data_IF_886266624202
#
_entry.id   IF_886266624202
#
_cell.length_a   1.000
_cell.length_b   1.000
_cell.length_c   1.000
_cell.angle_alpha   90.00
_cell.angle_beta   90.00
_cell.angle_gamma   90.00
#
_symmetry.space_group_name_H-M   'P 1'
#
loop_
_entity.id
_entity.type
_entity.pdbx_description
1 polymer ?
#
# COMPACT_ATOMS: atom_id res chain seq x y z
N UNK A 1 -10.65 28.74 -41.35
CA UNK A 1 -10.88 29.79 -40.47
C UNK A 1 -12.04 29.04 -39.86
N UNK A 2 -12.37 29.25 -38.28
CA UNK A 2 -11.26 29.87 -37.51
C UNK A 2 -12.02 29.69 -36.09
N UNK A 3 -11.27 29.37 -35.04
CA UNK A 3 -10.02 29.34 -34.38
C UNK A 3 -10.37 28.26 -32.83
N UNK A 4 -9.35 28.09 -32.30
CA UNK A 4 -9.50 27.13 -30.80
C UNK A 4 -9.16 28.75 -29.79
N UNK A 5 -9.49 28.50 -28.91
CA UNK A 5 -8.85 29.18 -27.60
C UNK A 5 -7.54 29.14 -27.27
N UNK A 6 -7.04 30.31 -26.83
CA UNK A 6 -5.56 30.15 -26.08
C UNK A 6 -5.77 29.66 -24.91
N UNK A 7 -4.62 29.25 -24.32
CA UNK A 7 -4.94 29.30 -22.59
C UNK A 7 -3.58 29.81 -22.38
N UNK A 8 -4.33 30.69 -21.27
CA UNK A 8 -2.75 32.29 -20.95
C UNK A 8 -2.17 31.30 -20.13
N UNK A 9 -0.59 32.26 -19.92
CA UNK A 9 0.15 31.75 -19.49
C UNK A 9 0.25 32.67 -18.27
N UNK A 10 -0.17 32.34 -17.10
CA UNK A 10 -0.28 32.64 -15.69
C UNK A 10 1.58 33.27 -15.43
N UNK A 11 2.28 34.30 -15.82
CA UNK A 11 3.33 34.73 -15.37
C UNK A 11 3.05 35.34 -13.92
N UNK A 12 4.04 34.74 -12.89
CA UNK A 12 3.91 36.01 -11.85
C UNK A 12 5.53 36.02 -11.65
N UNK A 13 5.69 37.45 -11.41
CA UNK A 13 7.15 38.51 -11.23
C UNK A 13 7.46 38.56 -9.67
N UNK A 14 8.14 38.21 -9.26
CA UNK A 14 9.26 39.35 -8.28
C UNK A 14 8.87 38.53 -6.65
N UNK A 15 9.87 37.89 -6.30
CA UNK A 15 10.78 38.27 -4.91
C UNK A 15 11.92 37.18 -4.82
N UNK A 16 12.69 37.89 -5.04
CA UNK A 16 13.95 37.14 -4.47
C UNK A 16 14.11 37.27 -2.71
N UNK A 17 14.55 36.21 -2.34
CA UNK A 17 15.40 36.07 -1.28
C UNK A 17 15.92 34.84 -1.28
N UNK A 18 17.27 34.65 -1.07
CA UNK A 18 17.99 33.51 -0.74
C UNK A 18 18.07 32.27 -0.19
N UNK A 19 17.10 31.55 -0.12
CA UNK A 19 17.36 30.19 0.34
C UNK A 19 17.80 28.68 -0.64
N UNK A 20 18.96 28.46 -0.54
CA UNK A 20 19.09 27.04 -0.67
C UNK A 20 18.55 26.57 -2.60
N UNK A 21 19.51 27.50 -3.34
CA UNK A 21 18.68 26.92 -5.16
C UNK A 21 19.74 25.69 -5.01
N UNK A 22 18.95 24.38 -4.58
CA UNK A 22 18.97 23.70 -5.04
C UNK A 22 18.76 23.28 -6.58
N UNK A 23 19.81 22.84 -7.54
CA UNK A 23 19.95 23.14 -8.81
C UNK A 23 17.86 22.00 -9.42
N UNK A 24 17.63 22.78 -9.99
CA UNK A 24 17.08 22.22 -10.36
C UNK A 24 17.11 20.75 -11.42
N UNK A 25 16.49 20.11 -10.74
CA UNK A 25 17.36 18.45 -11.05
C UNK A 25 17.05 18.43 -12.87
N UNK A 26 18.53 18.26 -13.31
CA UNK A 26 18.55 17.79 -14.86
C UNK A 26 17.42 16.59 -15.39
N UNK A 27 17.16 16.75 -16.22
CA UNK A 27 16.89 15.49 -17.06
C UNK A 27 17.21 13.98 -17.43
N UNK A 28 18.27 14.44 -16.41
CA UNK A 28 19.76 12.94 -16.36
C UNK A 28 19.53 12.57 -14.92
N UNK A 29 18.93 13.77 -14.14
CA UNK A 29 18.92 13.24 -12.30
C UNK A 29 17.56 13.41 -11.73
N UNK A 30 16.61 13.65 -12.72
CA UNK A 30 14.71 13.28 -13.23
C UNK A 30 14.17 11.66 -13.27
N UNK A 31 14.97 11.55 -14.46
CA UNK A 31 15.10 9.70 -14.58
C UNK A 31 15.85 9.53 -13.82
N UNK A 32 17.02 9.33 -13.41
CA UNK A 32 17.58 8.19 -12.35
C UNK A 32 16.71 8.53 -11.04
N UNK A 33 16.22 9.86 -10.48
CA UNK A 33 15.52 9.46 -9.54
C UNK A 33 13.87 9.29 -9.33
N UNK A 34 13.34 8.65 -10.97
CA UNK A 34 12.45 8.33 -11.09
C UNK A 34 12.36 6.67 -10.96
N UNK A 35 13.65 6.23 -11.70
CA UNK A 35 13.80 4.99 -11.55
C UNK A 35 13.87 4.35 -9.70
N UNK A 36 14.77 4.95 -9.65
CA UNK A 36 14.80 4.51 -8.12
C UNK A 36 13.90 4.69 -7.08
N UNK A 37 12.97 5.88 -7.55
CA UNK A 37 11.77 5.62 -6.74
C UNK A 37 10.95 4.54 -6.94
N UNK A 38 10.67 4.38 -8.26
CA UNK A 38 9.99 2.76 -8.93
C UNK A 38 10.82 1.69 -8.39
N UNK A 39 11.50 1.76 -8.42
CA UNK A 39 12.44 0.20 -7.85
C UNK A 39 12.52 0.26 -6.47
N UNK A 40 12.46 1.45 -5.46
CA UNK A 40 11.62 1.15 -4.04
C UNK A 40 10.41 0.88 -3.71
N UNK A 41 9.69 1.61 -4.87
CA UNK A 41 7.76 1.31 -4.83
C UNK A 41 7.85 -0.24 -4.95
N UNK A 42 8.11 -0.88 -5.72
CA UNK A 42 8.30 -2.25 -6.50
C UNK A 42 8.88 -2.93 -5.48
N UNK A 43 10.60 -2.40 -4.81
CA UNK A 43 10.76 -3.47 -3.33
C UNK A 43 9.65 -3.50 -2.69
N UNK A 44 9.70 -2.47 -1.91
CA UNK A 44 8.10 -2.41 -0.71
C UNK A 44 6.94 -3.55 -0.98
N UNK A 45 6.31 -3.18 -2.15
CA UNK A 45 6.00 -4.19 -2.78
C UNK A 45 5.78 -5.77 -2.28
N UNK A 46 7.16 -5.60 -3.26
CA UNK A 46 7.53 -7.45 -2.24
C UNK A 46 7.79 -7.87 -1.52
N UNK A 47 8.32 -7.02 -0.48
CA UNK A 47 8.70 -7.39 0.79
C UNK A 47 6.97 -7.66 1.69
N UNK A 48 5.94 -6.51 1.24
CA UNK A 48 5.00 -6.69 1.45
C UNK A 48 4.09 -8.24 1.31
N UNK A 49 4.39 -9.05 0.06
CA UNK A 49 4.19 -9.76 -0.39
C UNK A 49 4.89 -11.23 0.54
N UNK A 50 6.15 -11.77 0.81
CA UNK A 50 7.15 -11.90 1.29
C UNK A 50 6.42 -12.42 2.97
N UNK A 51 5.78 -11.01 3.30
CA UNK A 51 5.73 -11.15 4.88
C UNK A 51 3.92 -11.68 4.83
N UNK A 52 3.59 -11.83 3.73
CA UNK A 52 2.01 -12.40 3.70
C UNK A 52 1.87 -13.81 3.32
N UNK A 53 3.38 -14.78 2.70
CA UNK A 53 3.30 -15.79 2.40
C UNK A 53 4.23 -16.53 3.82
N UNK A 54 5.08 -15.74 4.41
CA UNK A 54 5.13 -16.14 6.03
C UNK A 54 4.07 -15.84 7.47
N UNK A 55 2.74 -15.31 7.05
CA UNK A 55 1.57 -15.14 7.61
C UNK A 55 0.39 -16.49 7.45
N UNK A 56 0.49 -16.36 6.17
CA UNK A 56 -0.54 -17.53 5.76
C UNK A 56 -0.32 -18.77 5.70
N UNK A 57 -1.06 -19.69 6.16
CA UNK A 57 -0.13 -20.95 5.82
C UNK A 57 -0.51 -21.74 4.93
N UNK A 58 0.65 -22.75 4.19
CA UNK A 58 0.33 -23.27 2.90
C UNK A 58 0.62 -22.19 2.13
N UNK A 59 1.30 -20.78 1.89
CA UNK A 59 2.09 -20.18 1.02
C UNK A 59 3.07 -20.22 1.01
N UNK A 60 4.32 -20.67 1.64
CA UNK A 60 5.42 -20.89 1.84
C UNK A 60 6.31 -21.35 0.21
N UNK A 61 6.76 -20.21 0.36
CA UNK A 61 7.69 -20.68 -1.44
C UNK A 61 6.63 -19.84 -2.06
N UNK A 62 5.28 -19.41 -2.19
CA UNK A 62 4.03 -19.18 -3.24
C UNK A 62 4.44 -17.81 -3.94
N UNK A 63 5.36 -16.91 -3.21
CA UNK A 63 5.15 -15.85 -3.20
C UNK A 63 5.81 -14.90 -4.34
N UNK A 64 5.58 -15.96 -5.62
CA UNK A 64 5.94 -16.03 -7.17
C UNK A 64 4.65 -15.62 -7.91
N UNK A 65 3.54 -15.87 -7.19
CA UNK A 65 2.25 -15.72 -8.02
C UNK A 65 0.96 -14.65 -6.71
N UNK A 66 1.51 -13.51 -7.19
CA UNK A 66 0.85 -12.38 -6.80
C UNK A 66 -0.79 -12.21 -6.13
N UNK A 67 -1.78 -13.07 -7.62
CA UNK A 67 -2.53 -13.73 -7.43
C UNK A 67 -3.26 -14.61 -6.31
N UNK A 68 -2.50 -15.88 -6.57
CA UNK A 68 -2.34 -16.93 -5.41
C UNK A 68 -2.44 -16.43 -3.71
N UNK A 69 -1.55 -15.35 -3.86
CA UNK A 69 -1.51 -14.54 -2.22
C UNK A 69 -2.38 -14.13 -2.34
N UNK A 70 -3.02 -13.20 -3.15
CA UNK A 70 -4.16 -11.98 -2.57
C UNK A 70 -5.32 -12.85 -2.31
N UNK A 71 -5.75 -13.60 -3.23
CA UNK A 71 -6.97 -14.56 -2.77
C UNK A 71 -6.61 -15.62 -1.96
N UNK A 72 -5.84 -16.73 -1.39
CA UNK A 72 -5.10 -17.35 0.02
C UNK A 72 -5.59 -16.41 1.12
N UNK A 73 -4.75 -15.57 1.16
CA UNK A 73 -4.67 -14.02 2.11
C UNK A 73 -6.30 -13.80 2.75
N UNK A 74 -7.17 -13.50 1.21
CA UNK A 74 -8.54 -13.28 1.95
C UNK A 74 -9.27 -14.49 2.35
N UNK A 75 -8.98 -15.44 1.62
CA UNK A 75 -9.82 -17.06 2.45
C UNK A 75 -9.63 -17.30 3.51
N UNK A 76 -8.18 -17.32 4.07
CA UNK A 76 -7.49 -17.33 5.58
C UNK A 76 -7.90 -16.12 6.22
N UNK A 77 -7.99 -14.96 6.09
CA UNK A 77 -8.90 -13.77 6.84
C UNK A 77 -10.33 -14.01 7.15
N UNK A 78 -11.01 -14.80 6.12
CA UNK A 78 -11.92 -15.19 5.88
C UNK A 78 -12.85 -16.28 7.41
N UNK A 79 -11.86 -17.02 7.51
CA UNK A 79 -11.56 -18.44 8.43
C UNK A 79 -11.10 -17.49 9.60
N UNK A 80 -10.49 -16.85 10.01
CA UNK A 80 -9.59 -16.63 10.92
C UNK A 80 -10.72 -15.34 11.84
N UNK A 81 -11.62 -14.57 11.16
CA UNK A 81 -12.76 -13.93 11.66
C UNK A 81 -13.97 -14.87 11.96
N UNK A 82 -14.17 -16.46 11.47
CA UNK A 82 -15.53 -17.38 11.56
C UNK A 82 -14.93 -18.47 12.82
N UNK A 83 -13.31 -18.48 12.90
CA UNK A 83 -13.08 -18.76 14.06
C UNK A 83 -13.10 -18.21 15.43
N UNK A 84 -12.64 -17.29 14.93
CA UNK A 84 -12.85 -15.88 15.97
C UNK A 84 -14.59 -15.77 16.90
N UNK A 85 -15.22 -15.72 16.07
CA UNK A 85 -16.65 -16.26 16.30
C UNK A 85 -17.10 -16.99 17.12
N UNK A 86 -16.86 -18.47 16.91
CA UNK A 86 -16.86 -19.44 17.42
C UNK A 86 -16.18 -20.00 18.62
N UNK A 87 -14.70 -19.78 18.93
CA UNK A 87 -14.15 -19.11 20.21
C UNK A 87 -14.67 -18.23 21.60
N UNK A 88 -15.40 -17.09 20.84
CA UNK A 88 -16.21 -15.81 21.33
C UNK A 88 -17.57 -16.04 22.09
N UNK A 89 -17.89 -17.08 20.91
CA UNK A 89 -19.37 -17.81 21.41
C UNK A 89 -19.02 -19.17 22.52
N UNK A 90 -18.09 -19.80 22.24
CA UNK A 90 -17.75 -20.56 22.97
C UNK A 90 -17.19 -20.24 24.35
N UNK A 91 -16.83 -18.89 24.29
CA UNK A 91 -16.44 -18.09 25.94
C UNK A 91 -17.68 -18.10 26.84
N UNK A 92 -18.57 -17.34 25.87
CA UNK A 92 -19.85 -16.69 26.61
C UNK A 92 -20.84 -18.25 26.72
N UNK A 93 -21.07 -19.26 25.77
CA UNK A 93 -21.22 -20.74 26.57
C UNK A 93 -21.06 -21.35 28.06
N UNK A 94 -19.60 -21.08 28.08
CA UNK A 94 -18.80 -21.10 29.47
C UNK A 94 -19.38 -20.17 30.40
N UNK A 95 -20.26 -18.98 29.83
CA UNK A 95 -20.00 -18.56 30.87
C UNK A 95 -19.16 -17.31 31.71
N UNK A 96 -18.37 -17.31 30.16
CA UNK A 96 -17.03 -16.14 30.00
C UNK A 96 -17.49 -14.96 29.33
N UNK A 97 -17.36 -13.74 29.91
CA UNK A 97 -17.47 -12.34 29.29
C UNK A 97 -16.70 -11.68 28.30
N UNK A 98 -16.82 -11.44 26.89
CA UNK A 98 -16.34 -11.24 26.06
C UNK A 98 -16.53 -9.51 26.01
N UNK A 99 -15.03 -8.92 25.77
CA UNK A 99 -15.01 -7.36 25.84
C UNK A 99 -15.69 -6.97 24.04
N UNK A 100 -16.82 -6.25 24.23
CA UNK A 100 -17.39 -6.06 22.74
C UNK A 100 -16.40 -5.50 21.86
N UNK A 101 -15.00 -4.84 22.15
CA UNK A 101 -14.31 -4.81 20.83
C UNK A 101 -13.87 -6.27 20.39
N UNK A 102 -13.79 -6.92 21.26
CA UNK A 102 -13.74 -8.76 20.44
C UNK A 102 -14.38 -9.19 19.74
N UNK A 103 -16.17 -8.67 19.87
CA UNK A 103 -17.14 -9.19 18.94
C UNK A 103 -17.40 -8.99 18.02
N UNK A 104 -16.36 -8.21 17.35
CA UNK A 104 -16.43 -7.66 15.68
C UNK A 104 -15.70 -8.02 15.05
#
# INVERSE_FOLDING_TARGET
MSTSPVREGSANAGSSNGLDEKPRLSEHEKKANHIASEQKRRQAIREGFDRLTELVPGLEGQGRSESVVLKKTVDYMRLQLAERRRLVGRIEELGGQVEDGMRR
#
